data_IF_294039667038
#
_entry.id   IF_294039667038
#
_cell.length_a   1.000
_cell.length_b   1.000
_cell.length_c   1.000
_cell.angle_alpha   90.00
_cell.angle_beta   90.00
_cell.angle_gamma   90.00
#
_symmetry.space_group_name_H-M   'P 1'
#
loop_
_entity.id
_entity.type
_entity.pdbx_description
1 polymer ?
#
# COMPACT_ATOMS: atom_id res chain seq x y z
N UNK A 1 -25.14 9.47 10.13
CA UNK A 1 -24.14 9.47 10.57
C UNK A 1 -22.69 8.57 9.77
N UNK A 2 -22.38 8.94 8.92
CA UNK A 2 -21.31 10.54 8.12
C UNK A 2 -20.73 9.18 6.75
N UNK A 3 -21.13 10.06 5.89
CA UNK A 3 -19.52 10.69 5.19
C UNK A 3 -18.43 10.47 5.47
N UNK A 4 -17.52 10.58 4.53
CA UNK A 4 -17.45 10.58 2.78
C UNK A 4 -15.61 9.96 2.52
N UNK A 5 -16.13 8.81 1.72
CA UNK A 5 -15.72 8.08 0.47
C UNK A 5 -15.02 9.16 -0.41
N UNK A 6 -14.05 9.78 -0.15
CA UNK A 6 -13.42 11.18 -1.01
C UNK A 6 -12.37 10.61 -2.12
N UNK A 7 -13.40 9.87 -3.44
CA UNK A 7 -12.67 9.31 -4.20
C UNK A 7 -11.98 10.83 -5.34
N UNK A 8 -10.75 10.93 -5.06
CA UNK A 8 -10.27 11.85 -6.02
C UNK A 8 -10.34 11.52 -7.81
N UNK A 9 -10.19 12.61 -8.00
CA UNK A 9 -10.84 12.73 -9.72
C UNK A 9 -9.98 12.42 -10.84
N UNK A 10 -9.88 10.90 -10.89
CA UNK A 10 -8.96 10.06 -12.04
C UNK A 10 -9.62 8.64 -12.35
N UNK A 11 -10.66 8.06 -12.88
CA UNK A 11 -10.98 8.30 -13.39
C UNK A 11 -13.12 7.25 -13.49
N UNK A 12 -13.71 7.77 -14.59
CA UNK A 12 -15.24 7.21 -14.56
C UNK A 12 -15.31 6.07 -14.30
N UNK A 13 -15.65 5.47 -13.11
CA UNK A 13 -16.48 4.34 -12.66
C UNK A 13 -15.83 2.62 -12.97
N UNK A 14 -14.38 2.97 -12.62
CA UNK A 14 -14.09 1.60 -12.09
C UNK A 14 -15.02 0.76 -10.75
N UNK A 15 -15.74 0.27 -11.65
CA UNK A 15 -16.62 -0.78 -10.47
C UNK A 15 -15.78 -1.84 -10.01
N UNK A 16 -14.94 -1.88 -8.96
CA UNK A 16 -13.73 -2.76 -8.62
C UNK A 16 -15.16 -3.91 -7.80
N UNK A 17 -15.09 -5.31 -7.97
CA UNK A 17 -16.07 -6.02 -7.48
C UNK A 17 -15.56 -6.09 -5.64
N UNK A 18 -16.56 -6.67 -4.65
CA UNK A 18 -16.07 -6.50 -3.76
C UNK A 18 -14.94 -7.19 -3.09
N UNK A 19 -14.73 -8.20 -3.43
CA UNK A 19 -13.18 -9.13 -3.73
C UNK A 19 -12.17 -8.69 -3.94
N UNK A 20 -12.02 -7.42 -5.12
CA UNK A 20 -11.05 -6.57 -5.38
C UNK A 20 -11.04 -5.21 -4.98
N UNK A 21 -11.62 -4.93 -3.84
CA UNK A 21 -11.67 -3.54 -2.91
C UNK A 21 -10.96 -4.47 -1.88
N UNK A 22 -11.37 -5.42 -1.38
CA UNK A 22 -10.95 -6.24 -0.10
C UNK A 22 -9.25 -6.32 -0.41
N UNK A 23 -8.67 -7.11 -1.75
CA UNK A 23 -7.70 -7.23 -2.03
C UNK A 23 -6.94 -5.77 -1.63
N UNK A 24 -6.65 -4.91 -2.49
CA UNK A 24 -6.45 -3.90 -2.39
C UNK A 24 -6.28 -3.01 -1.29
N UNK A 25 -7.31 -3.27 -0.48
CA UNK A 25 -7.85 -2.59 1.15
C UNK A 25 -6.36 -3.56 1.56
N UNK A 26 -5.78 -4.85 1.36
CA UNK A 26 -5.20 -5.40 2.09
C UNK A 26 -3.72 -5.26 1.63
N UNK A 27 -3.74 -5.07 0.65
CA UNK A 27 -2.35 -4.62 0.26
C UNK A 27 -1.69 -3.22 0.20
N UNK A 28 -2.83 -2.13 -0.07
CA UNK A 28 -2.09 -1.01 0.87
C UNK A 28 -2.27 -1.10 2.57
N UNK A 29 -2.69 -1.69 2.98
CA UNK A 29 -2.56 -2.19 4.68
C UNK A 29 -1.18 -2.67 5.08
N UNK A 30 -0.85 -3.77 4.09
CA UNK A 30 0.30 -4.58 3.88
C UNK A 30 1.60 -3.72 3.75
N UNK A 31 1.57 -2.78 2.42
CA UNK A 31 2.54 -1.60 2.04
C UNK A 31 2.44 -0.11 3.22
N UNK A 32 1.75 0.20 4.04
CA UNK A 32 1.73 0.92 4.80
C UNK A 32 2.05 0.74 6.07
N UNK A 33 2.20 -0.99 6.56
CA UNK A 33 3.06 -1.23 7.36
C UNK A 33 4.08 -1.28 7.31
N UNK A 34 4.77 -1.76 6.07
CA UNK A 34 6.45 -2.09 5.47
C UNK A 34 6.89 -0.43 5.73
N UNK A 35 6.28 0.18 5.12
CA UNK A 35 6.76 1.71 4.82
C UNK A 35 6.64 2.61 7.06
N UNK A 36 6.14 1.80 7.34
CA UNK A 36 6.30 2.16 8.80
C UNK A 36 7.15 1.47 9.87
N UNK A 37 7.51 0.35 9.34
CA UNK A 37 8.28 -0.44 9.50
C UNK A 37 9.60 0.21 9.16
N UNK A 38 10.11 0.57 8.28
CA UNK A 38 11.36 0.70 7.32
C UNK A 38 11.55 2.04 8.51
N UNK A 39 10.30 3.27 8.21
CA UNK A 39 10.63 4.74 9.21
C UNK A 39 10.86 4.14 10.79
N UNK A 40 10.35 3.40 11.09
CA UNK A 40 10.77 3.39 12.51
C UNK A 40 12.30 2.36 12.96
N UNK A 41 12.54 1.76 11.88
CA UNK A 41 14.12 1.29 11.55
C UNK A 41 15.20 2.09 11.58
N UNK A 42 14.61 3.50 10.48
CA UNK A 42 15.67 4.72 10.20
C UNK A 42 15.72 5.17 11.25
N UNK A 43 14.53 5.62 12.18
CA UNK A 43 14.58 6.69 13.30
C UNK A 43 15.13 6.31 14.32
N UNK A 44 14.88 4.82 14.63
CA UNK A 44 15.88 3.81 15.78
C UNK A 44 17.25 4.01 15.50
N UNK A 45 17.88 4.53 14.23
CA UNK A 45 19.32 3.90 14.00
C UNK A 45 19.46 2.40 14.28
N UNK A 46 18.22 1.30 13.34
CA UNK A 46 19.09 0.04 12.82
C UNK A 46 20.27 -0.08 12.36
N UNK A 47 20.35 -1.39 12.18
CA UNK A 47 21.60 -1.57 11.33
C UNK A 47 20.97 -1.32 9.66
N UNK A 48 21.90 -0.80 8.73
CA UNK A 48 21.90 -0.50 7.63
C UNK A 48 21.55 -2.01 6.51
N UNK A 49 21.74 -3.03 7.31
CA UNK A 49 20.85 -4.25 6.76
C UNK A 49 19.28 -4.20 6.74
N UNK A 50 19.07 -4.34 8.10
CA UNK A 50 17.70 -4.06 8.45
C UNK A 50 16.74 -2.96 7.61
N UNK A 51 17.36 -1.95 7.24
CA UNK A 51 17.01 -0.44 7.49
C UNK A 51 16.92 -1.12 5.57
N UNK A 52 17.76 -1.69 5.06
CA UNK A 52 17.25 -1.98 3.50
C UNK A 52 16.73 -3.34 3.07
N UNK A 53 16.62 -4.33 4.26
CA UNK A 53 15.41 -5.08 3.87
C UNK A 53 14.00 -4.69 3.97
N UNK A 54 13.81 -3.65 5.22
CA UNK A 54 12.34 -3.36 4.92
C UNK A 54 12.23 -2.35 4.38
N UNK A 55 13.04 -1.42 3.72
CA UNK A 55 13.21 -0.67 2.50
C UNK A 55 12.58 -1.59 1.09
N UNK A 56 13.50 -2.64 0.85
CA UNK A 56 13.48 -3.23 -0.06
C UNK A 56 11.76 -4.34 -0.17
N UNK A 57 11.55 -4.47 1.30
CA UNK A 57 9.85 -4.92 1.31
C UNK A 57 9.31 -3.86 1.38
N UNK A 58 9.29 -2.84 1.68
CA UNK A 58 7.83 -1.80 1.08
C UNK A 58 8.08 -1.59 -0.22
N UNK A 59 9.23 -1.63 -0.84
CA UNK A 59 9.14 -1.70 -2.25
C UNK A 59 8.51 -2.65 -3.15
N UNK A 60 8.17 -4.05 -2.48
CA UNK A 60 7.97 -5.20 -3.67
C UNK A 60 6.25 -5.38 -2.96
N UNK A 61 6.09 -4.14 -2.03
CA UNK A 61 4.86 -4.38 -1.37
C UNK A 61 3.88 -3.22 -2.17
N UNK A 62 4.11 -1.99 -2.60
CA UNK A 62 4.22 -1.09 -3.81
C UNK A 62 3.87 -1.63 -4.84
N UNK A 63 4.74 -2.54 -5.29
CA UNK A 63 4.44 -3.05 -6.74
C UNK A 63 3.59 -4.05 -7.13
N UNK A 64 3.15 -5.27 -5.42
CA UNK A 64 1.70 -5.64 -5.59
C UNK A 64 0.62 -4.99 -5.26
N UNK A 65 0.49 -3.66 -4.88
CA UNK A 65 -0.29 -2.96 -4.57
C UNK A 65 -0.88 -2.38 -6.36
N UNK A 66 0.60 -1.72 -6.99
CA UNK A 66 0.34 -0.90 -8.34
C UNK A 66 -0.12 -2.49 -9.07
N UNK A 67 0.41 -3.36 -9.17
CA UNK A 67 -0.03 -4.24 -10.17
C UNK A 67 -1.34 -4.70 -9.95
N UNK A 68 -1.85 -4.87 -8.66
CA UNK A 68 -3.26 -4.85 -7.75
C UNK A 68 -4.56 -3.85 -8.51
N UNK A 69 -3.92 -2.76 -8.57
CA UNK A 69 -4.50 -1.46 -8.87
C UNK A 69 -4.56 -1.65 -10.54
N UNK A 70 -3.54 -1.31 -11.76
CA UNK A 70 -3.26 -2.06 -12.88
C UNK A 70 -3.98 -3.11 -13.07
N UNK A 71 -4.12 -4.21 -12.78
CA UNK A 71 -4.55 -5.34 -13.21
C UNK A 71 -6.41 -5.34 -13.37
N UNK A 72 -6.74 -4.68 -12.25
CA UNK A 72 -8.06 -3.94 -12.52
C UNK A 72 -8.28 -3.33 -13.82
N UNK A 73 -7.18 -2.74 -14.73
CA UNK A 73 -7.47 -1.77 -15.73
C UNK A 73 -7.75 -2.25 -16.81
#
# INVERSE_FOLDING_TARGET
MSGTATTGPENPLKTYNAAELQQIESAETAYNNAIDAFKNAEARGESKERVNELRDLARSKEEELRSLQDLCD
#
